data_IF_794164552584
#
_entry.id   IF_794164552584
#
_cell.length_a   1.000
_cell.length_b   1.000
_cell.length_c   1.000
_cell.angle_alpha   90.00
_cell.angle_beta   90.00
_cell.angle_gamma   90.00
#
_symmetry.space_group_name_H-M   'P 1'
#
loop_
_entity.id
_entity.type
_entity.pdbx_description
1 polymer ?
#
# COMPACT_ATOMS: atom_id res chain seq x y z
N UNK A 1 -10.50 -11.60 -15.89
CA UNK A 1 -10.42 -10.54 -14.63
C UNK A 1 -9.28 -9.29 -15.60
N UNK A 2 -8.62 -9.32 -16.28
CA UNK A 2 -8.01 -8.43 -16.89
C UNK A 2 -8.58 -6.80 -17.25
N UNK A 3 -9.50 -7.81 -18.18
CA UNK A 3 -10.05 -6.65 -19.37
C UNK A 3 -11.21 -5.84 -17.82
N UNK A 4 -11.98 -6.71 -17.45
CA UNK A 4 -12.60 -6.00 -16.49
C UNK A 4 -11.56 -4.93 -15.68
N UNK A 5 -10.92 -5.05 -15.08
CA UNK A 5 -10.05 -4.07 -13.79
C UNK A 5 -9.61 -3.10 -14.90
N UNK A 6 -8.94 -3.57 -16.10
CA UNK A 6 -9.05 -2.10 -17.47
C UNK A 6 -10.26 -1.32 -17.25
N UNK A 7 -11.15 -1.83 -17.59
CA UNK A 7 -12.36 -1.02 -17.74
C UNK A 7 -12.57 -0.39 -16.74
N UNK A 8 -12.48 -0.68 -15.34
CA UNK A 8 -13.22 -0.39 -14.29
C UNK A 8 -12.23 0.86 -14.18
N UNK A 9 -10.70 0.32 -14.27
CA UNK A 9 -9.96 1.69 -14.46
C UNK A 9 -9.63 3.18 -15.19
N UNK A 10 -10.19 2.49 -16.20
CA UNK A 10 -10.81 3.50 -17.62
C UNK A 10 -11.87 4.69 -17.36
N UNK A 11 -12.67 3.91 -16.44
CA UNK A 11 -14.12 4.79 -15.95
C UNK A 11 -13.94 5.37 -14.69
N UNK A 12 -12.67 5.17 -13.92
CA UNK A 12 -12.22 5.79 -13.02
C UNK A 12 -11.39 7.21 -13.02
N UNK A 13 -10.65 7.20 -13.94
CA UNK A 13 -9.86 8.05 -14.87
C UNK A 13 -10.82 8.98 -15.38
N UNK A 14 -11.90 8.66 -16.18
CA UNK A 14 -12.67 9.39 -17.00
C UNK A 14 -13.87 9.98 -15.97
N UNK A 15 -13.68 9.27 -14.41
CA UNK A 15 -14.77 10.58 -13.59
C UNK A 15 -13.73 11.18 -12.34
N UNK A 16 -12.40 11.38 -13.20
CA UNK A 16 -11.21 12.64 -12.77
C UNK A 16 -10.35 11.96 -11.24
N UNK A 17 -10.41 10.19 -11.58
CA UNK A 17 -9.22 9.90 -10.43
C UNK A 17 -7.74 10.58 -11.01
N UNK A 18 -6.74 10.64 -10.17
CA UNK A 18 -5.92 11.30 -10.00
C UNK A 18 -4.49 9.72 -9.92
N UNK A 19 -5.14 8.70 -9.43
CA UNK A 19 -4.41 7.92 -9.39
C UNK A 19 -4.91 6.56 -9.12
N UNK A 20 -4.73 5.22 -9.94
CA UNK A 20 -5.22 4.03 -9.71
C UNK A 20 -4.40 3.26 -9.26
N UNK A 21 -5.26 2.85 -7.55
CA UNK A 21 -4.20 1.61 -6.96
C UNK A 21 -5.17 0.55 -7.47
N UNK A 22 -3.84 -0.56 -7.25
CA UNK A 22 -4.28 -2.06 -8.03
C UNK A 22 -3.27 -2.86 -7.42
N UNK A 23 -4.22 -3.57 -6.21
CA UNK A 23 -3.88 -4.59 -6.05
C UNK A 23 -4.68 -5.88 -6.58
N UNK A 24 -3.57 -7.36 -6.17
CA UNK A 24 -4.22 -8.43 -5.96
C UNK A 24 -4.37 -9.51 -5.22
N UNK A 25 -4.46 -9.29 -3.96
CA UNK A 25 -4.86 -9.64 -2.90
C UNK A 25 -6.17 -8.69 -2.12
N UNK A 26 -6.83 -9.31 -1.36
CA UNK A 26 -8.06 -8.17 -0.64
C UNK A 26 -7.43 -8.10 0.78
N UNK A 27 -7.55 -7.11 0.95
CA UNK A 27 -6.64 -6.47 2.73
C UNK A 27 -7.97 -6.61 3.34
N UNK A 28 -9.32 -7.27 3.40
CA UNK A 28 -10.25 -7.00 3.87
C UNK A 28 -10.34 -8.75 5.10
N UNK A 29 -10.55 -7.92 6.03
CA UNK A 29 -10.85 -9.02 6.91
C UNK A 29 -11.16 -10.73 6.02
N UNK A 30 -10.90 -11.41 6.88
CA UNK A 30 -11.08 -12.79 6.37
C UNK A 30 -10.61 -12.80 4.83
N UNK A 31 -10.13 -11.94 4.26
CA UNK A 31 -9.58 -12.42 2.96
C UNK A 31 -8.84 -14.00 2.54
N UNK A 32 -8.63 -14.63 1.63
CA UNK A 32 -8.04 -15.96 1.31
C UNK A 32 -6.39 -14.79 1.13
N UNK A 33 -5.81 -15.41 1.48
CA UNK A 33 -4.37 -15.43 1.18
C UNK A 33 -4.21 -15.64 0.02
N UNK A 34 -3.12 -15.08 -1.09
CA UNK A 34 -2.97 -15.35 -2.56
C UNK A 34 -1.29 -15.30 -2.53
N UNK A 35 -0.77 -16.17 -3.13
CA UNK A 35 0.68 -16.54 -3.24
C UNK A 35 1.00 -15.37 -4.12
N UNK A 36 2.37 -15.15 -4.24
CA UNK A 36 3.30 -14.00 -4.60
C UNK A 36 3.08 -14.19 -6.17
N UNK A 37 3.06 -15.41 -6.79
CA UNK A 37 3.47 -15.41 -8.17
C UNK A 37 1.59 -15.61 -8.55
N UNK A 38 0.44 -15.92 -8.29
CA UNK A 38 -0.92 -15.57 -8.18
C UNK A 38 -1.19 -13.90 -8.37
N UNK A 39 -0.43 -13.24 -7.21
CA UNK A 39 -0.73 -11.50 -7.33
C UNK A 39 0.03 -10.83 -7.78
N UNK A 40 1.11 -11.04 -8.70
CA UNK A 40 2.05 -10.83 -9.78
C UNK A 40 1.71 -10.67 -10.58
N UNK A 41 0.71 -11.95 -11.19
CA UNK A 41 -0.02 -12.57 -12.37
C UNK A 41 -1.34 -11.59 -12.50
N UNK A 42 -2.13 -11.25 -11.59
CA UNK A 42 -2.98 -10.41 -11.77
C UNK A 42 -2.59 -8.63 -11.66
N UNK A 43 -1.86 -8.50 -11.20
CA UNK A 43 -1.63 -7.11 -10.84
C UNK A 43 -0.87 -6.71 -12.28
N UNK A 44 0.53 -7.12 -12.66
CA UNK A 44 1.26 -6.69 -13.65
C UNK A 44 0.41 -6.34 -15.22
N UNK A 45 -0.45 -7.66 -15.60
CA UNK A 45 -0.59 -7.16 -16.97
C UNK A 45 -2.12 -5.85 -16.91
N UNK A 46 -2.46 -6.09 -16.06
CA UNK A 46 -2.98 -4.69 -15.77
C UNK A 46 -2.74 -3.49 -15.66
N UNK A 47 -1.47 -3.13 -15.16
CA UNK A 47 -0.87 -2.10 -15.43
C UNK A 47 -0.15 -1.81 -16.53
N UNK A 48 0.63 -2.86 -17.28
CA UNK A 48 0.47 -2.62 -18.72
C UNK A 48 -0.76 -2.69 -19.81
N UNK A 49 -1.59 -2.91 -19.70
CA UNK A 49 -2.72 -2.83 -20.56
C UNK A 49 -3.43 -1.47 -19.97
N UNK A 50 -3.37 -0.70 -18.99
CA UNK A 50 -4.02 0.62 -18.67
C UNK A 50 -2.63 1.97 -19.06
N UNK A 51 -1.53 1.36 -19.11
CA UNK A 51 -0.55 2.28 -19.43
C UNK A 51 -0.46 2.48 -21.12
N UNK A 52 -0.70 1.17 -21.59
CA UNK A 52 -0.60 1.06 -23.32
C UNK A 52 -2.03 1.69 -23.76
N UNK A 53 -3.07 2.02 -22.71
CA UNK A 53 -4.15 3.28 -23.26
C UNK A 53 -3.90 4.35 -22.41
N UNK A 54 -3.72 4.40 -21.93
CA UNK A 54 -3.45 5.70 -20.60
C UNK A 54 -2.21 5.75 -20.51
N UNK A 55 -0.90 6.34 -21.39
CA UNK A 55 0.55 5.92 -21.04
C UNK A 55 0.56 7.59 -19.46
N UNK A 56 0.32 8.51 -19.38
CA UNK A 56 -0.06 9.31 -18.21
C UNK A 56 -0.98 8.92 -17.06
N UNK A 57 -1.38 7.87 -16.98
CA UNK A 57 -2.19 7.26 -16.14
C UNK A 57 -0.98 7.34 -14.50
N UNK A 58 -1.32 7.98 -13.16
CA UNK A 58 -0.47 7.46 -12.25
C UNK A 58 -1.01 6.13 -11.68
N UNK A 59 -0.24 5.23 -11.50
CA UNK A 59 -0.53 3.92 -10.80
C UNK A 59 -0.03 3.68 -9.86
N UNK A 60 -0.78 3.57 -8.54
CA UNK A 60 -0.11 2.72 -7.30
C UNK A 60 -0.48 1.09 -7.22
N UNK A 61 0.63 0.27 -6.51
CA UNK A 61 0.32 -1.11 -6.15
C UNK A 61 -0.19 -0.93 -5.12
N UNK A 62 -0.99 -1.58 -4.75
CA UNK A 62 -1.21 -1.93 -3.06
C UNK A 62 -0.47 -3.28 -3.04
N UNK A 63 0.48 -3.71 -2.02
CA UNK A 63 0.84 -4.95 -2.16
C UNK A 63 1.50 -5.15 -0.83
N UNK A 64 1.78 -5.97 -0.05
CA UNK A 64 2.44 -6.30 1.12
C UNK A 64 3.98 -7.08 0.17
N UNK A 65 4.63 -7.15 -0.79
CA UNK A 65 5.21 -8.48 -0.71
C UNK A 65 6.18 -7.77 -1.81
N UNK A 66 7.66 -7.98 -1.27
CA UNK A 66 8.25 -7.09 -2.02
C UNK A 66 8.46 -7.76 -3.69
N UNK A 67 8.74 -8.61 -3.99
CA UNK A 67 8.71 -9.12 -5.07
C UNK A 67 7.58 -8.55 -6.26
N UNK A 68 6.50 -8.32 -5.69
CA UNK A 68 5.15 -7.99 -6.40
C UNK A 68 5.57 -6.63 -6.71
N UNK A 69 5.78 -5.61 -5.77
CA UNK A 69 6.08 -4.11 -5.68
C UNK A 69 7.12 -3.96 -7.18
N UNK A 70 8.09 -4.73 -7.03
CA UNK A 70 9.21 -4.36 -7.72
C UNK A 70 9.16 -5.08 -9.52
N UNK A 71 8.05 -6.51 -9.44
CA UNK A 71 7.62 -6.45 -11.01
C UNK A 71 6.53 -5.46 -11.32
N UNK A 72 5.66 -4.78 -10.41
CA UNK A 72 4.51 -3.69 -10.51
C UNK A 72 5.39 -2.52 -11.13
N UNK A 73 6.28 -2.15 -10.46
CA UNK A 73 6.55 -0.65 -10.81
C UNK A 73 7.79 -0.88 -12.13
N UNK A 74 8.83 -1.96 -12.31
CA UNK A 74 9.20 -2.64 -13.64
C UNK A 74 7.85 -2.47 -14.64
N UNK A 75 6.73 -2.77 -14.48
CA UNK A 75 5.74 -2.85 -15.65
C UNK A 75 5.00 -0.88 -15.82
N UNK A 76 5.78 -0.58 -14.71
CA UNK A 76 5.26 1.01 -14.83
C UNK A 76 4.36 1.40 -13.64
N UNK A 77 4.46 0.99 -12.81
CA UNK A 77 3.51 1.38 -11.56
C UNK A 77 4.51 2.60 -10.77
N UNK A 78 4.03 3.96 -10.83
CA UNK A 78 4.92 5.02 -10.18
C UNK A 78 4.92 4.95 -8.31
N UNK A 79 4.18 4.10 -7.66
CA UNK A 79 3.94 4.26 -6.56
C UNK A 79 3.80 3.06 -5.65
N UNK A 80 4.32 2.39 -5.03
CA UNK A 80 4.06 1.42 -4.07
C UNK A 80 3.25 1.26 -2.66
N UNK A 81 1.74 1.32 -2.67
CA UNK A 81 1.01 1.22 -1.53
C UNK A 81 1.43 -0.10 -0.34
N UNK A 82 1.90 0.20 0.38
CA UNK A 82 1.97 -1.08 1.37
C UNK A 82 1.67 -0.66 2.99
N UNK A 83 0.31 -1.21 3.01
CA UNK A 83 -0.31 -0.96 3.86
C UNK A 83 -0.28 -1.78 5.43
N UNK A 84 0.85 -2.47 5.26
CA UNK A 84 2.05 -2.89 6.32
C UNK A 84 3.37 -1.80 6.82
N UNK A 85 3.40 -0.93 6.20
CA UNK A 85 4.54 -0.23 6.27
C UNK A 85 5.50 -1.18 6.57
N UNK A 86 6.21 -2.39 5.72
CA UNK A 86 7.61 -2.80 6.01
C UNK A 86 7.37 -4.01 6.77
N UNK A 87 6.29 -4.05 7.24
CA UNK A 87 5.80 -5.51 8.35
C UNK A 87 5.83 -6.73 7.40
N UNK A 88 5.16 -6.77 6.64
CA UNK A 88 4.94 -7.77 5.65
C UNK A 88 5.72 -8.44 5.14
N UNK A 89 6.87 -7.43 4.63
CA UNK A 89 7.96 -8.57 3.74
C UNK A 89 9.11 -7.14 4.00
N UNK A 90 10.31 -8.00 5.04
CA UNK A 90 11.86 -7.50 5.65
C UNK A 90 12.40 -6.58 4.09
N UNK A 91 12.06 -7.55 2.92
CA UNK A 91 13.07 -7.23 1.50
C UNK A 91 12.29 -5.52 1.44
N UNK A 92 10.71 -5.26 1.45
CA UNK A 92 10.50 -4.40 0.86
C UNK A 92 10.96 -3.00 0.64
N UNK A 93 11.45 -2.14 2.10
CA UNK A 93 11.94 -1.30 1.91
C UNK A 93 13.23 -1.21 0.77
N UNK A 94 14.06 -2.29 1.22
CA UNK A 94 14.82 -1.63 0.24
C UNK A 94 14.95 -2.58 -1.29
N UNK A 95 13.76 -3.12 -1.50
CA UNK A 95 13.15 -3.02 -3.17
C UNK A 95 12.49 -1.86 -3.38
N UNK A 96 12.21 -1.40 -2.54
CA UNK A 96 11.30 0.10 -3.28
C UNK A 96 12.85 1.23 -3.50
N UNK A 97 13.61 0.91 -2.25
CA UNK A 97 14.82 2.29 -2.60
C UNK A 97 15.64 1.55 -3.38
N UNK A 98 15.52 0.66 -4.06
CA UNK A 98 16.04 0.40 -5.53
C UNK A 98 15.60 0.58 -6.65
N UNK A 99 14.44 1.42 -6.74
CA UNK A 99 13.73 2.28 -8.03
C UNK A 99 13.53 3.16 -7.25
N UNK A 100 12.78 3.96 -8.50
CA UNK A 100 12.34 5.74 -8.35
C UNK A 100 10.80 5.60 -7.75
N UNK A 101 10.24 4.58 -7.46
CA UNK A 101 8.72 4.42 -6.87
C UNK A 101 8.45 5.46 -5.82
N UNK A 102 7.37 6.36 -5.69
CA UNK A 102 7.23 6.39 -4.04
C UNK A 102 6.53 5.75 -3.13
N UNK A 103 6.55 5.55 -2.49
CA UNK A 103 6.58 4.40 -1.30
C UNK A 103 5.35 4.89 -0.02
N UNK A 104 4.24 4.67 0.01
CA UNK A 104 2.88 4.97 0.46
C UNK A 104 3.17 3.85 1.83
N UNK A 105 3.78 4.28 3.36
CA UNK A 105 3.96 4.02 4.54
C UNK A 105 2.73 3.37 5.36
N UNK A 106 1.87 2.71 5.33
CA UNK A 106 0.86 2.80 6.02
C UNK A 106 1.27 2.32 7.24
N UNK A 107 0.77 3.03 8.50
CA UNK A 107 0.52 2.66 9.53
C UNK A 107 -0.23 0.65 9.67
N UNK A 108 0.39 0.10 10.33
CA UNK A 108 -0.16 -1.91 10.08
C UNK A 108 -0.29 -2.11 11.76
N UNK A 109 -0.65 -2.58 12.36
CA UNK A 109 -0.79 -3.47 13.47
C UNK A 109 -1.26 -5.36 13.72
N UNK A 110 -0.80 -5.58 12.47
CA UNK A 110 -1.03 -6.86 12.01
C UNK A 110 -2.31 -7.79 10.96
N UNK A 111 -2.20 -8.90 10.82
CA UNK A 111 -2.72 -9.36 9.40
C UNK A 111 -4.64 -8.99 9.69
N UNK A 112 -5.41 -9.03 8.41
CA UNK A 112 -6.56 -9.02 8.47
C UNK A 112 -7.78 -9.74 9.60
N UNK A 113 -7.07 -11.00 10.01
CA UNK A 113 -7.48 -11.82 10.57
C UNK A 113 -7.32 -11.03 12.25
N UNK A 114 -6.23 -10.49 12.44
CA UNK A 114 -6.12 -10.24 14.31
C UNK A 114 -5.86 -8.49 14.34
N UNK A 115 -5.65 -7.78 13.54
CA UNK A 115 -5.89 -6.25 13.56
C UNK A 115 -7.10 -5.69 14.76
N UNK A 116 -8.64 -6.39 14.25
CA UNK A 116 -9.02 -5.89 15.37
C UNK A 116 -9.17 -6.31 16.70
N UNK A 117 -7.76 -6.83 17.28
CA UNK A 117 -8.04 -7.07 18.50
C UNK A 117 -6.35 -6.48 18.84
N UNK A 118 -6.16 -5.59 18.46
CA UNK A 118 -4.89 -4.61 18.00
C UNK A 118 -4.87 -3.30 18.87
N UNK A 119 -6.34 -2.96 19.05
CA UNK A 119 -7.11 -1.90 19.07
C UNK A 119 -6.39 -0.79 20.13
N UNK A 120 -5.31 -1.00 21.36
CA UNK A 120 -5.12 -0.71 22.56
C UNK A 120 -3.79 0.23 22.14
N UNK A 121 -3.96 1.19 22.62
CA UNK A 121 -3.19 2.34 22.68
C UNK A 121 -3.20 3.10 23.97
N UNK A 122 -1.87 2.80 24.78
CA UNK A 122 -2.26 3.20 26.56
C UNK A 122 -1.46 4.77 26.55
N UNK A 123 -1.19 5.30 25.52
CA UNK A 123 -0.72 6.30 25.32
C UNK A 123 -2.11 7.57 24.54
N UNK A 124 -2.72 6.70 23.94
CA UNK A 124 -3.52 7.08 23.29
C UNK A 124 -3.17 7.10 21.56
N UNK A 125 -4.57 6.76 20.77
CA UNK A 125 -4.06 6.57 19.26
C UNK A 125 -3.10 7.50 18.68
N UNK A 126 -3.06 8.55 18.60
CA UNK A 126 -2.47 9.73 17.99
C UNK A 126 -1.08 9.21 18.18
N UNK A 127 -0.36 9.11 19.50
CA UNK A 127 0.89 9.29 20.23
C UNK A 127 1.60 7.78 20.18
N UNK A 128 0.64 6.86 20.33
CA UNK A 128 0.39 5.64 19.53
C UNK A 128 1.12 5.19 17.36
N UNK A 129 -0.08 5.70 17.58
CA UNK A 129 0.21 5.21 15.70
C UNK A 129 1.53 6.66 14.82
N UNK A 130 1.69 7.88 15.41
CA UNK A 130 2.38 8.84 15.46
C UNK A 130 4.40 8.39 15.71
N UNK A 131 4.41 7.42 16.89
CA UNK A 131 5.52 6.41 17.40
C UNK A 131 6.29 5.36 16.79
N UNK A 132 4.81 4.71 16.03
CA UNK A 132 5.17 3.39 15.65
C UNK A 132 5.56 3.69 13.56
N UNK A 133 4.92 4.43 13.84
CA UNK A 133 5.19 5.07 11.84
C UNK A 133 6.77 6.08 11.96
N UNK A 134 6.65 6.53 13.08
CA UNK A 134 8.39 7.31 12.98
C UNK A 134 9.62 5.85 13.02
N UNK A 135 9.31 4.98 13.74
CA UNK A 135 10.07 3.58 13.49
C UNK A 135 10.50 2.97 12.29
N UNK A 136 8.71 3.04 11.44
CA UNK A 136 8.72 2.18 10.18
C UNK A 136 9.61 3.48 9.23
N UNK A 137 9.61 4.93 9.40
CA UNK A 137 10.08 5.89 8.53
C UNK A 137 11.90 5.74 9.18
N UNK A 138 12.21 5.56 10.15
CA UNK A 138 13.66 5.25 10.28
C UNK A 138 14.48 4.05 9.72
N UNK A 139 13.20 2.86 9.50
CA UNK A 139 13.37 1.66 9.27
C UNK A 139 13.58 1.64 7.29
N UNK A 140 12.99 2.57 7.02
CA UNK A 140 12.85 2.81 5.51
C UNK A 140 14.09 3.49 4.80
N UNK A 141 14.31 4.72 5.92
CA UNK A 141 15.54 5.57 5.52
C UNK A 141 16.76 4.94 5.61
N UNK A 142 16.71 4.08 6.81
CA UNK A 142 17.94 3.48 6.70
C UNK A 142 18.27 2.54 5.87
N UNK A 143 16.96 1.81 5.05
CA UNK A 143 16.89 0.76 4.08
C UNK A 143 17.41 1.51 2.55
N UNK A 144 17.67 3.03 3.00
CA UNK A 144 18.14 3.80 1.67
C UNK A 144 16.84 4.26 0.71
N UNK A 145 15.50 4.24 1.53
CA UNK A 145 14.77 4.97 1.00
C UNK A 145 14.90 6.66 0.95
N UNK A 146 14.88 6.96 0.15
CA UNK A 146 14.92 9.04 0.17
C UNK A 146 13.79 9.40 0.88
N UNK A 147 13.57 10.40 1.80
CA UNK A 147 12.29 10.73 3.06
C UNK A 147 11.43 11.25 2.13
N UNK A 148 11.87 12.44 0.79
CA UNK A 148 11.10 12.95 0.00
C UNK A 148 10.27 11.77 -0.90
N UNK A 149 10.42 10.57 -1.18
CA UNK A 149 9.46 9.95 -1.82
C UNK A 149 8.89 8.87 -0.57
N UNK A 150 8.45 9.33 0.26
CA UNK A 150 7.97 8.39 1.62
C UNK A 150 6.50 9.07 1.47
N UNK A 151 5.31 8.67 1.48
CA UNK A 151 4.22 8.91 1.86
C UNK A 151 3.44 8.31 3.18
N UNK A 152 3.19 8.87 4.42
CA UNK A 152 2.46 8.73 5.73
C UNK A 152 0.95 8.27 5.12
N UNK A 153 0.48 6.75 6.00
CA UNK A 153 -0.87 6.53 6.01
C UNK A 153 -1.00 6.36 7.23
N UNK A 154 -1.67 6.93 8.05
CA UNK A 154 -2.42 6.73 9.91
C UNK A 154 -2.74 5.32 9.61
N UNK A 155 -3.40 4.89 7.85
CA UNK A 155 -4.20 3.36 8.28
C UNK A 155 -5.28 3.67 9.10
N UNK A 156 -6.04 4.20 9.04
CA UNK A 156 -7.50 4.36 9.08
C UNK A 156 -8.29 2.89 9.13
N UNK A 157 -8.72 2.78 9.99
CA UNK A 157 -9.69 1.96 10.22
C UNK A 157 -8.82 -0.25 10.16
N UNK A 158 -7.60 0.25 9.89
CA UNK A 158 -6.92 -0.41 10.28
C UNK A 158 -6.21 -0.89 12.04
N UNK A 159 -6.51 -1.72 12.62
CA UNK A 159 -6.29 -1.79 14.02
C UNK A 159 -6.76 -0.79 14.75
N UNK A 160 -8.13 -0.20 14.78
CA UNK A 160 -8.22 0.99 14.98
C UNK A 160 -10.40 0.95 14.87
N UNK A 161 -10.42 1.28 16.47
CA UNK A 161 -11.87 1.61 16.65
C UNK A 161 -12.45 2.85 15.56
N UNK A 162 -13.38 2.86 15.34
CA UNK A 162 -14.29 4.05 14.64
C UNK A 162 -13.87 5.38 15.39
N UNK A 163 -14.41 5.52 16.94
CA UNK A 163 -13.88 6.47 17.83
C UNK A 163 -11.85 6.60 17.37
N UNK A 164 -11.10 6.06 17.74
CA UNK A 164 -10.03 6.21 16.80
C UNK A 164 -9.85 6.78 15.51
N UNK A 165 -9.98 6.01 14.86
CA UNK A 165 -10.27 6.73 13.50
C UNK A 165 -10.60 8.77 13.33
N UNK A 166 -11.61 9.22 14.30
CA UNK A 166 -12.12 9.70 14.05
C UNK A 166 -11.26 10.78 14.79
N UNK A 167 -10.42 10.72 15.92
CA UNK A 167 -9.22 11.21 16.94
C UNK A 167 -8.49 11.18 15.94
N UNK A 168 -7.92 10.55 14.85
CA UNK A 168 -6.42 10.31 14.23
C UNK A 168 -6.63 11.88 12.98
N UNK A 169 -8.20 11.61 12.77
CA UNK A 169 -8.72 12.37 11.31
C UNK A 169 -8.70 14.16 11.66
N UNK A 170 -9.04 14.37 13.43
CA UNK A 170 -8.99 15.38 14.29
C UNK A 170 -7.85 15.89 14.46
N UNK A 171 -6.87 15.49 14.37
CA UNK A 171 -5.42 15.67 15.23
C UNK A 171 -4.60 16.17 13.68
#
# INVERSE_FOLDING_TARGET
>A
QRDAALKHALVLLDQGADIIDIGGESTRPGAAKVDIEEETARVVPVIEALLQVRPQAVISVDTIHAATALAAVTAGAAIVNDVSGGLGDQAMHRTVASTQAAYICQHWRGNPQTMDRLTDYPDGVVAGVISELNQRLEQAQAAGLAKERIIVDPGLGFAKTHEQSWQLLAA
#
